data_IF_741749434803
#
_entry.id   IF_741749434803
#
_cell.length_a   1.000
_cell.length_b   1.000
_cell.length_c   1.000
_cell.angle_alpha   90.00
_cell.angle_beta   90.00
_cell.angle_gamma   90.00
#
_symmetry.space_group_name_H-M   'P 1'
#
loop_
_entity.id
_entity.type
_entity.pdbx_description
1 polymer ?
#
# COMPACT_ATOMS: atom_id res chain seq x y z
N UNK A 1 13.24 13.03 -3.59
CA UNK A 1 11.68 11.95 -3.82
C UNK A 1 12.14 10.85 -3.79
N UNK A 2 12.34 10.68 -4.70
CA UNK A 2 12.57 8.85 -4.93
C UNK A 2 13.64 8.17 -3.50
N UNK A 3 14.74 8.48 -3.06
CA UNK A 3 14.96 7.45 -1.65
C UNK A 3 14.12 7.74 -0.92
N UNK A 4 13.25 8.79 -0.49
CA UNK A 4 12.49 9.02 0.48
C UNK A 4 11.30 8.09 0.45
N UNK A 5 10.91 7.91 -1.12
CA UNK A 5 9.76 7.18 -1.19
C UNK A 5 10.33 5.86 -0.87
N UNK A 6 11.61 4.94 -1.49
CA UNK A 6 12.11 4.06 -1.32
C UNK A 6 12.44 3.73 0.22
N UNK A 7 12.65 4.71 1.18
CA UNK A 7 12.48 4.67 2.41
C UNK A 7 11.19 4.16 3.31
N UNK A 8 10.41 4.96 2.76
CA UNK A 8 8.62 5.32 3.05
C UNK A 8 8.48 3.37 3.02
N UNK A 9 8.60 3.53 1.43
CA UNK A 9 8.34 1.85 1.23
C UNK A 9 9.02 1.05 2.23
N UNK A 10 10.08 1.50 2.40
CA UNK A 10 10.82 0.00 3.06
C UNK A 10 10.64 0.01 4.38
N UNK A 11 9.88 1.23 5.30
CA UNK A 11 9.59 1.23 6.39
C UNK A 11 8.24 0.59 6.89
N UNK A 12 7.38 0.72 5.61
CA UNK A 12 5.68 0.36 5.37
C UNK A 12 6.02 -1.14 5.69
N UNK A 13 6.89 -1.73 4.86
CA UNK A 13 7.08 -3.38 4.25
C UNK A 13 7.82 -3.98 5.78
N UNK A 14 8.83 -3.49 6.61
CA UNK A 14 8.98 -3.49 8.27
C UNK A 14 8.17 -3.77 8.65
N UNK A 15 7.22 -2.51 8.98
CA UNK A 15 5.78 -3.07 10.09
C UNK A 15 4.96 -3.82 9.32
N UNK A 16 4.94 -3.71 8.38
CA UNK A 16 4.06 -5.65 7.66
C UNK A 16 4.36 -6.31 8.18
N UNK A 17 5.92 -6.77 7.99
CA UNK A 17 6.64 -7.78 8.37
C UNK A 17 6.39 -8.03 9.90
N UNK A 18 6.72 -7.29 10.30
CA UNK A 18 6.26 -7.53 12.06
C UNK A 18 5.06 -7.28 12.14
N UNK A 19 3.88 -7.17 12.13
CA UNK A 19 2.18 -6.93 12.24
C UNK A 19 2.31 -8.93 11.85
N UNK A 20 2.63 -9.10 10.45
CA UNK A 20 2.73 -10.82 9.96
C UNK A 20 3.18 -11.80 11.21
N UNK A 21 4.30 -11.65 11.56
CA UNK A 21 5.55 -11.77 12.08
C UNK A 21 4.71 -12.42 13.54
N UNK A 22 4.04 -11.43 14.33
CA UNK A 22 3.37 -11.32 15.49
C UNK A 22 1.99 -11.50 15.63
N UNK A 23 1.23 -11.01 14.61
CA UNK A 23 -0.25 -11.39 14.64
C UNK A 23 -1.18 -12.73 13.72
N UNK A 24 -0.39 -12.75 13.06
CA UNK A 24 -0.68 -13.12 11.77
C UNK A 24 0.06 -14.71 11.48
N UNK A 25 1.18 -15.24 12.08
CA UNK A 25 2.06 -16.25 11.89
C UNK A 25 1.50 -17.19 11.10
N UNK A 26 0.62 -17.62 11.64
CA UNK A 26 -0.05 -19.41 11.51
C UNK A 26 -0.56 -18.97 9.77
N UNK A 27 -1.13 -17.95 9.65
CA UNK A 27 -2.13 -17.84 8.23
C UNK A 27 -1.01 -17.63 6.97
N UNK A 28 -1.15 -18.06 5.83
CA UNK A 28 -0.39 -18.77 4.91
C UNK A 28 -0.50 -17.08 4.19
N UNK A 29 -1.64 -16.82 3.42
CA UNK A 29 -2.54 -15.49 2.83
C UNK A 29 -1.72 -14.48 3.18
N UNK A 30 -1.58 -13.82 4.32
CA UNK A 30 -0.90 -12.56 4.98
C UNK A 30 0.75 -12.69 4.24
N UNK A 31 1.43 -14.06 4.15
CA UNK A 31 2.91 -13.86 3.91
C UNK A 31 2.87 -13.76 2.37
N UNK A 32 1.93 -14.85 1.82
CA UNK A 32 2.05 -14.57 0.56
C UNK A 32 1.69 -12.88 0.13
N UNK A 33 1.14 -11.86 0.76
CA UNK A 33 0.47 -10.97 0.67
C UNK A 33 1.98 -10.12 0.84
N UNK A 34 2.47 -10.16 1.64
CA UNK A 34 4.01 -9.80 2.02
C UNK A 34 4.74 -9.74 0.83
N UNK A 35 4.96 -11.18 0.64
CA UNK A 35 6.05 -11.66 -0.39
C UNK A 35 5.97 -10.99 -1.52
N UNK A 36 4.07 -10.85 -2.16
CA UNK A 36 4.06 -9.96 -3.35
C UNK A 36 4.62 -8.53 -3.02
N UNK A 37 4.12 -8.06 -2.21
CA UNK A 37 4.53 -6.36 -1.61
C UNK A 37 6.46 -6.54 -1.76
N UNK A 38 6.55 -7.40 -1.11
CA UNK A 38 8.47 -7.31 -1.57
C UNK A 38 8.92 -7.68 -2.52
N UNK A 39 8.15 -8.45 -3.10
CA UNK A 39 8.57 -8.51 -4.56
C UNK A 39 8.47 -7.75 -5.49
N UNK A 40 7.47 -6.85 -6.04
CA UNK A 40 6.64 -6.20 -6.54
C UNK A 40 7.45 -5.03 -6.58
N UNK A 41 8.05 -4.18 -4.85
CA UNK A 41 9.34 -3.40 -4.57
C UNK A 41 10.24 -3.45 -5.32
N UNK A 42 10.95 -5.18 -5.38
CA UNK A 42 12.32 -4.84 -5.50
C UNK A 42 12.41 -4.97 -7.16
N UNK A 43 10.93 -5.48 -7.66
CA UNK A 43 10.78 -5.40 -9.36
C UNK A 43 10.75 -3.97 -9.72
N UNK A 44 10.25 -2.85 -9.00
CA UNK A 44 10.13 -1.39 -9.09
C UNK A 44 11.75 -1.34 -9.19
N UNK A 45 12.21 -1.06 -7.97
CA UNK A 45 13.36 -0.51 -7.93
C UNK A 45 14.67 -0.62 -8.68
N UNK A 46 14.27 -1.93 -9.21
CA UNK A 46 15.14 -2.77 -10.32
C UNK A 46 15.42 -2.04 -11.47
N UNK A 47 13.82 -2.25 -12.10
CA UNK A 47 13.19 -1.31 -13.13
C UNK A 47 13.79 0.30 -13.14
N UNK A 48 13.88 0.88 -12.22
CA UNK A 48 14.18 2.29 -11.47
C UNK A 48 15.66 2.30 -11.92
N UNK A 49 16.54 1.47 -11.10
CA UNK A 49 17.96 1.42 -11.18
C UNK A 49 17.87 1.31 -13.08
N UNK A 50 17.78 0.51 -13.71
CA UNK A 50 17.88 0.08 -15.19
C UNK A 50 17.19 1.36 -15.87
N UNK A 51 16.22 1.84 -15.63
CA UNK A 51 15.68 3.01 -16.81
C UNK A 51 16.23 4.05 -15.72
N UNK A 52 16.95 4.72 -14.87
CA UNK A 52 17.44 5.75 -13.85
C UNK A 52 15.82 6.66 -13.67
N UNK A 53 14.67 5.91 -13.86
CA UNK A 53 13.42 6.58 -13.50
C UNK A 53 12.71 5.55 -13.09
N UNK A 54 11.58 6.24 -11.89
CA UNK A 54 10.70 4.91 -11.56
C UNK A 54 9.38 4.76 -13.15
N UNK A 55 9.00 3.45 -13.73
CA UNK A 55 8.29 3.10 -14.37
C UNK A 55 6.86 3.25 -14.34
N UNK A 56 6.15 3.95 -14.66
CA UNK A 56 4.87 4.19 -14.53
C UNK A 56 3.99 3.26 -14.69
N UNK A 57 4.05 2.05 -15.34
CA UNK A 57 3.39 0.97 -15.61
C UNK A 57 3.70 -0.13 -14.56
N UNK A 58 4.79 0.07 -14.04
CA UNK A 58 5.00 -0.60 -12.52
C UNK A 58 4.38 -0.60 -11.54
N UNK A 59 4.68 1.29 -11.50
CA UNK A 59 3.87 1.54 -10.32
C UNK A 59 2.12 1.30 -10.43
N UNK A 60 1.86 1.81 -11.25
CA UNK A 60 0.08 1.41 -11.67
C UNK A 60 -0.08 0.01 -11.34
N UNK A 61 0.50 -0.90 -11.27
CA UNK A 61 0.62 -2.37 -11.05
C UNK A 61 1.00 -2.43 -9.23
N UNK A 62 1.29 -2.10 -8.82
CA UNK A 62 1.77 -2.06 -7.91
C UNK A 62 0.89 -0.76 -6.70
N UNK A 63 0.21 0.06 -7.47
CA UNK A 63 -1.36 0.87 -6.98
C UNK A 63 -2.32 -0.35 -6.91
N UNK A 64 -2.32 -0.45 -7.97
CA UNK A 64 -3.77 -1.74 -8.33
C UNK A 64 -4.04 -2.96 -7.14
N UNK A 65 -2.94 -3.57 -7.04
CA UNK A 65 -2.45 -4.90 -6.92
C UNK A 65 -2.18 -4.36 -5.09
N UNK A 66 -1.34 -4.19 -4.35
CA UNK A 66 -0.66 -3.81 -3.30
C UNK A 66 -1.58 -2.57 -2.49
N UNK A 67 -1.45 -1.44 -3.54
CA UNK A 67 -2.82 -0.57 -3.01
C UNK A 67 -4.16 -0.81 -2.84
N UNK A 68 -4.82 -1.37 -3.91
CA UNK A 68 -6.05 -1.50 -4.07
C UNK A 68 -6.56 -2.48 -3.74
N UNK A 69 -6.05 -3.83 -4.14
CA UNK A 69 -6.49 -4.93 -4.67
C UNK A 69 -6.17 -5.50 -2.89
N UNK A 70 -4.85 -6.14 -2.06
CA UNK A 70 -4.28 -6.61 -0.88
C UNK A 70 -5.19 -6.29 -0.23
N UNK A 71 -5.78 -4.87 0.36
CA UNK A 71 -6.76 -4.80 1.64
C UNK A 71 -8.08 -5.93 1.42
N UNK A 72 -8.81 -5.80 0.39
CA UNK A 72 -9.85 -6.72 0.33
C UNK A 72 -9.20 -8.30 0.16
N UNK A 73 -8.57 -8.64 -0.38
CA UNK A 73 -7.40 -9.96 0.31
C UNK A 73 -7.24 -10.32 1.66
N UNK A 74 -6.96 -9.45 1.75
CA UNK A 74 -6.23 -9.59 3.29
C UNK A 74 -8.24 -9.80 4.09
N UNK A 75 -9.34 -9.15 3.71
CA UNK A 75 -10.43 -9.78 4.17
C UNK A 75 -10.95 -10.65 4.18
N UNK A 76 -10.88 -10.76 3.07
CA UNK A 76 -11.55 -12.34 2.39
C UNK A 76 -10.44 -13.25 3.14
N UNK A 77 -9.35 -13.60 2.74
CA UNK A 77 -8.63 -15.06 2.68
C UNK A 77 -7.39 -14.48 4.03
N UNK A 78 -7.08 -13.37 4.29
CA UNK A 78 -5.83 -12.85 5.36
C UNK A 78 -6.44 -13.14 6.92
N UNK A 79 -8.29 -12.86 7.39
CA UNK A 79 -8.54 -12.76 8.50
C UNK A 79 -8.50 -11.72 9.27
N UNK A 80 -8.20 -10.39 7.93
CA UNK A 80 -7.96 -9.10 8.97
C UNK A 80 -9.62 -8.16 8.88
N UNK A 81 -10.03 -9.10 10.15
CA UNK A 81 -11.44 -8.68 10.38
C UNK A 81 -11.47 -7.63 11.29
N UNK A 82 -10.29 -7.28 11.48
CA UNK A 82 -10.31 -5.47 12.64
C UNK A 82 -9.55 -4.73 12.41
N UNK A 83 -8.86 -3.47 12.88
CA UNK A 83 -9.00 -2.39 12.30
C UNK A 83 -7.12 -2.66 12.28
N UNK A 84 -7.20 -2.90 13.44
CA UNK A 84 -5.33 -3.49 13.54
C UNK A 84 -4.99 -4.55 12.62
N UNK A 85 -5.48 -4.99 12.16
CA UNK A 85 -5.57 -6.62 11.81
C UNK A 85 -5.71 -6.46 9.85
N UNK A 86 -5.79 -5.16 9.69
CA UNK A 86 -6.03 -4.76 8.51
C UNK A 86 -5.11 -3.39 8.01
N UNK A 87 -4.98 -2.75 9.38
CA UNK A 87 -3.77 -1.51 9.09
C UNK A 87 -2.41 -1.64 8.57
N UNK A 88 -2.17 -3.13 8.47
CA UNK A 88 -0.46 -3.10 7.61
C UNK A 88 -0.61 -2.75 5.98
N UNK A 89 -1.63 -4.06 5.71
CA UNK A 89 -2.19 -3.61 3.99
C UNK A 89 -2.63 -2.13 3.64
N UNK A 90 -3.11 -1.59 4.59
CA UNK A 90 -3.55 -0.13 4.45
C UNK A 90 -2.01 0.89 4.34
N UNK A 91 -1.14 0.80 5.09
CA UNK A 91 -0.09 1.63 5.16
C UNK A 91 0.63 1.62 3.73
N UNK A 92 0.59 -0.36 2.93
CA UNK A 92 1.57 -0.52 2.06
C UNK A 92 0.44 0.59 0.64
N UNK A 93 -0.72 0.74 0.90
CA UNK A 93 -1.58 1.47 -0.16
C UNK A 93 -0.78 3.22 0.08
N UNK A 94 -0.76 3.93 1.27
CA UNK A 94 0.38 4.99 1.62
C UNK A 94 1.08 5.57 1.17
N UNK A 95 1.89 3.97 0.81
CA UNK A 95 3.46 3.89 -0.08
C UNK A 95 3.08 3.80 -1.30
N UNK A 96 2.18 3.40 -1.63
CA UNK A 96 1.86 3.09 -3.31
C UNK A 96 1.41 4.54 -3.91
N UNK A 97 0.29 5.68 -2.96
CA UNK A 97 0.42 6.81 -3.48
C UNK A 97 1.52 7.54 -3.69
N UNK A 98 2.60 7.80 -2.41
CA UNK A 98 4.20 8.27 -3.11
C UNK A 98 4.96 7.63 -4.24
N UNK A 99 4.71 6.61 -4.19
CA UNK A 99 5.14 6.37 -5.97
C UNK A 99 4.39 6.49 -6.72
N UNK A 100 3.81 6.47 -6.87
CA UNK A 100 2.04 6.83 -7.66
C UNK A 100 2.63 8.78 -7.96
N UNK A 101 2.69 9.47 -7.11
CA UNK A 101 3.10 10.54 -6.98
C UNK A 101 4.65 10.99 -7.92
N UNK A 102 5.64 10.24 -7.50
CA UNK A 102 6.55 10.19 -8.13
C UNK A 102 6.62 9.88 -9.74
N UNK A 103 5.91 8.79 -10.03
CA UNK A 103 5.78 8.02 -11.43
C UNK A 103 5.19 8.91 -12.27
N UNK A 104 3.82 9.05 -11.70
CA UNK A 104 2.69 10.00 -12.68
C UNK A 104 2.91 11.53 -13.06
N UNK A 105 1.84 11.46 -14.13
CA UNK A 105 1.74 13.15 -14.50
C UNK A 105 0.06 12.88 -13.35
N UNK A 106 -0.29 14.65 -13.60
CA UNK A 106 -1.10 14.86 -12.47
C UNK A 106 -2.59 14.46 -13.07
N UNK A 107 -3.09 13.69 -14.20
CA UNK A 107 -3.91 12.93 -14.15
C UNK A 107 -4.25 11.81 -13.80
N UNK A 108 -3.10 11.02 -13.91
CA UNK A 108 -3.19 9.63 -13.84
C UNK A 108 -3.20 9.70 -12.25
N UNK A 109 -1.90 10.36 -11.74
CA UNK A 109 -1.73 10.22 -10.25
C UNK A 109 -3.54 10.79 -9.46
N UNK A 110 -4.24 12.01 -10.12
CA UNK A 110 -5.49 12.06 -9.39
C UNK A 110 -6.33 10.71 -9.20
N UNK A 111 -6.35 10.03 -10.42
CA UNK A 111 -6.84 8.57 -10.80
C UNK A 111 -6.26 7.39 -9.58
N UNK A 112 -5.08 7.19 -9.57
CA UNK A 112 -4.50 6.08 -8.72
C UNK A 112 -4.83 7.08 -7.11
N UNK A 113 -5.18 7.99 -6.86
CA UNK A 113 -5.22 8.44 -5.41
C UNK A 113 -6.46 8.75 -5.47
N UNK A 114 -7.87 8.60 -6.18
CA UNK A 114 -9.37 8.82 -5.54
C UNK A 114 -9.63 6.87 -5.74
N UNK A 115 -8.64 5.92 -6.21
CA UNK A 115 -8.55 4.49 -6.66
C UNK A 115 -8.38 4.10 -5.22
N UNK A 116 -7.24 4.62 -4.54
CA UNK A 116 -6.73 4.21 -3.27
C UNK A 116 -7.43 4.30 -2.07
N UNK A 117 -8.15 6.47 -2.10
CA UNK A 117 -9.22 6.01 -0.85
C UNK A 117 -10.24 5.93 -1.18
N UNK A 118 -11.15 5.35 -2.35
CA UNK A 118 -12.15 4.80 -2.00
C UNK A 118 -11.69 3.26 -1.67
N UNK A 119 -11.18 2.28 -2.29
CA UNK A 119 -10.27 0.87 -1.60
C UNK A 119 -10.26 0.90 0.04
N UNK A 120 -9.10 2.15 0.08
CA UNK A 120 -9.25 2.02 1.69
C UNK A 120 -10.37 2.54 2.73
N UNK A 121 -11.13 3.92 2.22
CA UNK A 121 -12.09 3.67 3.04
C UNK A 121 -13.06 2.41 2.70
N UNK A 122 -13.42 1.69 2.02
CA UNK A 122 -14.39 0.23 1.42
C UNK A 122 -14.03 -0.83 2.56
N UNK A 123 -12.19 -1.18 2.46
CA UNK A 123 -11.29 -1.55 3.82
C UNK A 123 -12.03 -1.12 4.97
N UNK A 124 -11.79 -0.10 5.42
CA UNK A 124 -11.78 0.31 6.82
C UNK A 124 -13.56 0.04 6.83
N UNK A 125 -14.92 0.54 6.19
CA UNK A 125 -16.17 0.15 6.25
C UNK A 125 -16.21 -1.20 6.51
N UNK A 126 -15.43 -2.15 5.82
CA UNK A 126 -15.83 -3.74 6.05
C UNK A 126 -14.88 -4.17 7.21
N UNK A 127 -14.38 -3.76 8.47
CA UNK A 127 -13.91 -3.72 9.78
C UNK A 127 -14.03 -3.12 10.67
N UNK A 128 -15.40 -2.40 10.29
CA UNK A 128 -16.19 -1.16 11.13
C UNK A 128 -15.05 -0.30 11.92
N UNK A 129 -13.98 0.06 11.38
CA UNK A 129 -12.61 0.73 12.61
C UNK A 129 -13.41 2.53 12.62
N UNK A 130 -12.55 2.83 13.23
CA UNK A 130 -13.18 4.20 13.87
C UNK A 130 -12.92 5.05 13.06
N UNK A 131 -13.93 6.18 12.84
CA UNK A 131 -13.64 7.26 11.72
C UNK A 131 -12.55 8.26 12.20
N UNK A 132 -11.70 8.13 13.10
CA UNK A 132 -10.38 8.98 13.40
C UNK A 132 -9.64 8.39 13.06
N UNK A 133 -9.52 7.30 13.38
CA UNK A 133 -8.35 6.19 12.24
C UNK A 133 -8.58 6.34 10.47
N UNK A 134 -9.89 5.79 10.18
CA UNK A 134 -10.19 5.53 8.90
C UNK A 134 -9.47 7.34 8.41
N UNK A 135 -9.92 8.38 9.42
CA UNK A 135 -10.16 9.49 8.19
C UNK A 135 -8.14 10.05 8.47
N UNK A 136 -8.47 9.84 9.75
CA UNK A 136 -6.39 10.03 9.82
C UNK A 136 -5.54 9.53 8.46
N UNK A 137 -5.97 8.26 8.09
CA UNK A 137 -5.18 7.19 7.25
C UNK A 137 -5.62 7.70 5.85
N UNK A 138 -6.70 8.16 5.59
CA UNK A 138 -7.21 8.79 4.40
C UNK A 138 -6.29 10.35 3.93
N UNK A 139 -6.15 11.03 4.84
CA UNK A 139 -5.75 12.57 4.94
C UNK A 139 -3.96 11.97 4.60
N UNK A 140 -2.90 10.68 5.33
CA UNK A 140 -1.91 10.58 5.36
C UNK A 140 -1.72 9.97 3.60
N UNK A 141 -2.62 9.36 3.09
CA UNK A 141 -2.77 8.93 1.61
C UNK A 141 -2.38 9.63 0.47
N UNK A 142 -3.60 10.67 0.89
CA UNK A 142 -3.36 11.66 0.30
C UNK A 142 -2.40 12.82 0.12
N UNK A 143 -2.04 12.98 1.41
CA UNK A 143 -0.88 13.98 1.71
C UNK A 143 0.36 13.13 0.98
N UNK A 144 0.28 12.09 1.14
CA UNK A 144 1.24 11.34 0.57
C UNK A 144 1.91 11.51 -1.04
N UNK A 145 0.79 11.93 -1.73
CA UNK A 145 0.70 12.34 -2.43
C UNK A 145 1.57 13.62 -3.37
N UNK A 146 1.37 14.23 -2.16
CA UNK A 146 1.45 15.77 -2.14
C UNK A 146 2.92 15.91 -2.02
N UNK A 147 3.67 15.40 -1.15
CA UNK A 147 5.07 15.32 -0.58
C UNK A 147 6.28 14.96 -1.65
#
# INVERSE_FOLDING_TARGET
MVIATALYRGSHLVAGGAVVAQHQRDRLFPWLALGAAVAATALIWFMAARHRRLVPWAVGLDVLAIGCLLPFGAYAWGGAHTQESIAWVMLLGGSSSAMAAVAFRARLLAVAVVLLVVTHLAGYLLVEADASVTGAHLNALVFSAVV
#
